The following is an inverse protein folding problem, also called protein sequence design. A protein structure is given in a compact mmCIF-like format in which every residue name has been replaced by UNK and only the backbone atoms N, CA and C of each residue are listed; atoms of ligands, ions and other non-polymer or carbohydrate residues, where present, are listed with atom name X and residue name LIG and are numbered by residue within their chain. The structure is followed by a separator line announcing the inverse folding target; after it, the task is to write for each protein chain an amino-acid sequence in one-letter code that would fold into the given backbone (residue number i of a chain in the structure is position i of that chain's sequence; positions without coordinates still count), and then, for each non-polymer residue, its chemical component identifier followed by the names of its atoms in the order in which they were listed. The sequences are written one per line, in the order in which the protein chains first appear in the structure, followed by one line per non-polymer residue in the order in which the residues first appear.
data_IF_721164233658
#
_entry.id   IF_721164233658
#
_cell.length_a   1.000
_cell.length_b   1.000
_cell.length_c   1.000
_cell.angle_alpha   90.00
_cell.angle_beta   90.00
_cell.angle_gamma   90.00
#
_symmetry.space_group_name_H-M   'P 1'
#
loop_
_entity.id
_entity.type
_entity.pdbx_description
1 polymer ?
2 non-polymer ?
3 non-polymer ?
4 water ?
#
# COMPACT_ATOMS: atom_id res chain seq x y z
N UNK A 14 -16.92 -2.03 -8.87
CA UNK A 14 -16.85 -1.05 -7.76
C UNK A 14 -15.54 -0.26 -7.86
N UNK A 15 -15.62 1.01 -7.50
CA UNK A 15 -14.44 1.90 -7.40
C UNK A 15 -13.52 1.53 -6.25
N UNK A 16 -14.00 0.76 -5.28
CA UNK A 16 -13.14 0.47 -4.17
C UNK A 16 -13.42 -0.88 -3.55
N UNK A 17 -12.43 -1.30 -2.78
CA UNK A 17 -12.40 -2.52 -1.98
C UNK A 17 -12.40 -2.07 -0.54
N UNK A 18 -13.12 -2.78 0.33
CA UNK A 18 -13.05 -2.54 1.76
C UNK A 18 -12.27 -3.69 2.38
N UNK A 19 -11.18 -3.39 3.11
CA UNK A 19 -10.41 -4.48 3.71
C UNK A 19 -11.26 -5.45 4.54
N UNK A 20 -11.01 -6.75 4.36
CA UNK A 20 -11.66 -7.81 5.16
C UNK A 20 -10.73 -8.10 6.32
N UNK A 21 -11.00 -7.40 7.39
CA UNK A 21 -10.25 -7.54 8.63
C UNK A 21 -11.17 -7.14 9.75
N UNK A 22 -10.83 -7.48 11.00
CA UNK A 22 -11.69 -7.07 12.11
C UNK A 22 -11.52 -5.59 12.43
N UNK A 23 -12.07 -4.76 11.55
CA UNK A 23 -11.91 -3.32 11.60
C UNK A 23 -12.53 -2.77 12.90
N UNK A 24 -11.77 -2.03 13.70
CA UNK A 24 -12.36 -1.32 14.85
C UNK A 24 -13.45 -0.32 14.44
N UNK A 25 -14.46 -0.16 15.29
CA UNK A 25 -15.52 0.82 15.02
C UNK A 25 -14.98 2.24 14.77
N UNK A 26 -13.87 2.61 15.41
CA UNK A 26 -13.33 3.96 15.21
C UNK A 26 -12.43 4.17 13.99
N UNK A 27 -12.29 3.11 13.18
CA UNK A 27 -11.40 3.12 11.99
C UNK A 27 -12.21 2.93 10.71
N UNK A 28 -11.82 3.69 9.68
CA UNK A 28 -12.33 3.50 8.30
C UNK A 28 -11.18 3.34 7.34
N UNK A 29 -11.41 2.53 6.32
CA UNK A 29 -10.36 2.17 5.37
C UNK A 29 -10.95 1.73 4.05
N UNK A 30 -10.23 2.03 2.97
CA UNK A 30 -10.66 1.58 1.63
C UNK A 30 -9.48 1.61 0.71
N UNK A 31 -9.59 0.94 -0.44
CA UNK A 31 -8.51 0.78 -1.41
C UNK A 31 -9.16 0.84 -2.78
N UNK A 32 -8.66 1.69 -3.65
CA UNK A 32 -9.36 1.92 -4.90
C UNK A 32 -8.96 0.93 -6.01
N UNK A 33 -9.88 0.83 -6.99
CA UNK A 33 -9.65 0.03 -8.18
C UNK A 33 -9.49 0.94 -9.39
N UNK A 34 -9.29 0.36 -10.57
CA UNK A 34 -9.23 1.17 -11.81
C UNK A 34 -10.60 1.47 -12.38
N UNK A 35 -11.66 0.94 -11.79
CA UNK A 35 -13.01 1.00 -12.33
C UNK A 35 -13.75 2.29 -11.91
N UNK A 36 -14.57 2.86 -12.81
CA UNK A 36 -15.54 3.89 -12.44
C UNK A 36 -15.15 5.33 -12.57
N UNK A 37 -14.06 5.60 -13.28
CA UNK A 37 -13.61 6.96 -13.50
C UNK A 37 -13.85 7.45 -14.91
N UNK A 38 -13.10 8.47 -15.30
CA UNK A 38 -13.26 9.12 -16.57
C UNK A 38 -12.02 9.10 -17.47
N UNK A 39 -10.91 8.55 -16.98
CA UNK A 39 -9.74 8.55 -17.82
C UNK A 39 -9.80 7.54 -18.93
N UNK A 40 -9.07 7.83 -20.02
CA UNK A 40 -9.03 6.95 -21.21
C UNK A 40 -7.75 6.15 -21.17
N UNK A 41 -7.66 5.03 -21.91
CA UNK A 41 -6.42 4.28 -22.00
C UNK A 41 -5.23 5.18 -22.35
N UNK A 42 -4.08 4.93 -21.72
CA UNK A 42 -3.73 3.81 -20.85
C UNK A 42 -4.05 4.00 -19.39
N UNK A 43 -4.85 5.00 -19.06
CA UNK A 43 -5.18 5.34 -17.69
C UNK A 43 -6.63 4.93 -17.32
N UNK A 44 -7.24 4.04 -18.13
CA UNK A 44 -8.65 3.73 -17.98
C UNK A 44 -8.94 2.95 -16.71
N UNK A 45 -9.78 3.46 -15.81
CA UNK A 45 -10.45 4.77 -15.88
C UNK A 45 -10.27 5.60 -14.59
N UNK A 46 -10.22 4.96 -13.42
CA UNK A 46 -10.17 5.70 -12.15
C UNK A 46 -8.69 5.96 -11.74
N UNK A 47 -8.00 6.64 -12.60
CA UNK A 47 -6.62 7.04 -12.35
C UNK A 47 -6.52 8.19 -11.33
N UNK A 48 -5.87 7.91 -10.19
CA UNK A 48 -5.67 8.94 -9.15
C UNK A 48 -4.33 9.63 -9.24
N UNK A 49 -3.46 9.17 -10.12
CA UNK A 49 -2.08 9.70 -10.19
C UNK A 49 -2.00 10.91 -11.07
N UNK A 50 -1.42 11.98 -10.54
CA UNK A 50 -1.27 13.23 -11.22
C UNK A 50 0.08 13.44 -11.94
N UNK A 51 0.97 12.46 -11.79
CA UNK A 51 2.32 12.58 -12.33
C UNK A 51 2.68 11.39 -13.17
N UNK A 52 1.71 10.89 -13.95
CA UNK A 52 1.97 9.78 -14.87
C UNK A 52 1.53 10.06 -16.31
N UNK A 53 1.25 11.34 -16.60
CA UNK A 53 1.04 11.76 -17.98
C UNK A 53 -0.42 11.92 -18.43
N UNK A 54 -1.35 11.68 -17.52
CA UNK A 54 -2.80 11.66 -17.87
C UNK A 54 -3.33 13.10 -18.02
N UNK A 55 -4.53 13.20 -18.57
CA UNK A 55 -5.28 14.43 -18.57
C UNK A 55 -5.60 14.89 -17.15
N UNK A 56 -5.08 16.06 -16.76
CA UNK A 56 -5.24 16.43 -15.37
C UNK A 56 -6.68 16.70 -14.93
N UNK A 57 -7.53 17.15 -15.83
CA UNK A 57 -8.97 17.31 -15.52
C UNK A 57 -9.60 15.96 -15.16
N UNK A 58 -9.16 14.92 -15.87
CA UNK A 58 -9.64 13.58 -15.62
C UNK A 58 -9.20 13.07 -14.25
N UNK A 59 -7.93 13.32 -13.92
CA UNK A 59 -7.42 12.90 -12.63
C UNK A 59 -8.17 13.58 -11.50
N UNK A 60 -8.40 14.88 -11.65
CA UNK A 60 -9.15 15.63 -10.63
C UNK A 60 -10.56 15.03 -10.41
N UNK A 61 -11.25 14.73 -11.51
CA UNK A 61 -12.58 14.12 -11.46
C UNK A 61 -12.57 12.74 -10.81
N UNK A 62 -11.55 11.93 -11.14
CA UNK A 62 -11.42 10.62 -10.55
C UNK A 62 -11.24 10.71 -9.04
N UNK A 63 -10.37 11.63 -8.60
CA UNK A 63 -10.23 11.86 -7.16
C UNK A 63 -11.51 12.31 -6.51
N UNK A 64 -12.25 13.19 -7.16
CA UNK A 64 -13.54 13.61 -6.55
C UNK A 64 -14.48 12.43 -6.38
N UNK A 65 -14.56 11.62 -7.42
CA UNK A 65 -15.42 10.42 -7.39
C UNK A 65 -15.03 9.46 -6.30
N UNK A 66 -13.75 9.17 -6.20
CA UNK A 66 -13.28 8.19 -5.23
C UNK A 66 -13.44 8.72 -3.80
N UNK A 67 -13.08 9.99 -3.57
CA UNK A 67 -13.16 10.53 -2.21
C UNK A 67 -14.62 10.53 -1.75
N UNK A 68 -15.56 10.80 -2.65
CA UNK A 68 -17.00 10.73 -2.33
C UNK A 68 -17.43 9.30 -2.03
N UNK A 69 -17.05 8.36 -2.88
CA UNK A 69 -17.42 6.96 -2.72
C UNK A 69 -16.91 6.40 -1.42
N UNK A 70 -15.68 6.78 -1.06
CA UNK A 70 -15.08 6.28 0.17
C UNK A 70 -15.48 7.06 1.40
N UNK A 71 -16.29 8.11 1.26
CA UNK A 71 -16.71 8.94 2.40
C UNK A 71 -15.55 9.50 3.19
N UNK A 72 -14.49 9.90 2.48
CA UNK A 72 -13.35 10.53 3.12
C UNK A 72 -13.76 11.84 3.81
N UNK A 73 -13.33 12.00 5.08
CA UNK A 73 -13.66 13.21 5.81
C UNK A 73 -12.84 14.43 5.47
N UNK A 74 -11.68 14.21 4.86
CA UNK A 74 -10.83 15.28 4.41
C UNK A 74 -9.97 14.76 3.28
N UNK A 75 -9.26 15.64 2.62
CA UNK A 75 -8.41 15.16 1.53
C UNK A 75 -7.22 14.38 2.06
N UNK A 76 -6.80 13.37 1.31
CA UNK A 76 -5.69 12.56 1.80
C UNK A 76 -4.38 13.36 1.89
N UNK A 77 -3.54 13.01 2.86
CA UNK A 77 -2.24 13.64 2.97
C UNK A 77 -1.30 12.86 2.07
N UNK A 78 -1.28 13.19 0.79
CA UNK A 78 -0.38 12.49 -0.12
C UNK A 78 1.09 12.73 0.23
N UNK A 79 1.92 11.72 -0.01
CA UNK A 79 3.34 11.80 0.24
C UNK A 79 4.12 11.94 -1.05
N UNK A 80 5.33 12.46 -0.91
CA UNK A 80 6.34 12.42 -1.96
C UNK A 80 7.08 11.09 -1.78
N UNK A 81 6.52 10.05 -2.42
CA UNK A 81 6.97 8.68 -2.28
C UNK A 81 8.27 8.53 -3.02
N UNK A 82 9.29 7.98 -2.36
CA UNK A 82 10.62 7.88 -2.99
C UNK A 82 11.18 6.47 -2.87
N UNK A 83 10.27 5.53 -2.59
CA UNK A 83 10.72 4.13 -2.39
C UNK A 83 11.76 3.94 -1.25
N UNK A 84 11.62 4.76 -0.23
CA UNK A 84 12.41 4.68 0.96
C UNK A 84 11.68 4.08 2.14
N UNK A 85 12.20 4.33 3.34
CA UNK A 85 11.65 3.77 4.56
C UNK A 85 11.15 4.79 5.57
N UNK A 86 11.05 6.05 5.18
CA UNK A 86 10.67 7.09 6.14
C UNK A 86 9.18 7.22 6.32
N UNK A 87 8.79 7.54 7.54
CA UNK A 87 7.41 7.71 7.94
C UNK A 87 7.12 9.17 8.33
N UNK A 88 6.04 9.74 7.80
CA UNK A 88 5.59 11.06 8.21
C UNK A 88 4.53 10.89 9.27
N UNK A 89 4.77 11.45 10.46
CA UNK A 89 3.76 11.46 11.49
C UNK A 89 2.84 12.63 11.21
N UNK A 90 1.54 12.35 11.06
CA UNK A 90 0.62 13.37 10.52
C UNK A 90 0.15 14.31 11.61
N UNK A 91 1.06 15.21 11.96
CA UNK A 91 0.88 16.13 13.07
C UNK A 91 0.10 17.38 12.67
N UNK A 92 -0.15 17.55 11.35
CA UNK A 92 -1.01 18.63 10.85
C UNK A 92 -0.37 19.53 9.80
N UNK A 95 3.86 20.87 6.35
CA UNK A 95 4.99 20.04 6.79
C UNK A 95 6.32 20.50 6.22
N UNK A 96 7.39 20.31 7.00
CA UNK A 96 8.77 20.56 6.53
C UNK A 96 9.10 19.78 5.26
N UNK A 97 8.59 18.55 5.20
CA UNK A 97 8.82 17.68 4.06
C UNK A 97 7.77 16.58 4.10
N UNK A 98 7.26 16.20 2.94
CA UNK A 98 6.41 15.02 2.84
C UNK A 98 7.14 13.91 2.09
N UNK A 99 8.48 13.95 2.10
CA UNK A 99 9.30 12.96 1.44
C UNK A 99 9.35 11.74 2.33
N UNK A 100 8.50 10.76 2.01
CA UNK A 100 8.28 9.61 2.88
C UNK A 100 7.47 8.55 2.13
N UNK A 101 7.54 7.32 2.63
CA UNK A 101 6.76 6.26 2.01
C UNK A 101 5.76 5.58 2.95
N UNK A 102 5.50 6.23 4.06
CA UNK A 102 4.47 5.80 5.00
C UNK A 102 4.03 7.00 5.80
N UNK A 103 2.81 6.95 6.31
CA UNK A 103 2.35 7.94 7.26
C UNK A 103 1.61 7.30 8.41
N UNK A 104 1.53 8.03 9.51
CA UNK A 104 0.96 7.58 10.79
C UNK A 104 0.08 8.68 11.32
N UNK A 105 -1.11 8.33 11.86
CA UNK A 105 -1.98 9.30 12.49
C UNK A 105 -2.61 8.75 13.74
N UNK A 106 -2.73 9.64 14.72
CA UNK A 106 -3.59 9.37 15.86
C UNK A 106 -4.65 10.47 15.97
N UNK A 107 -4.91 11.17 14.88
CA UNK A 107 -5.85 12.30 14.88
C UNK A 107 -7.10 11.95 14.08
N UNK A 108 -8.29 11.98 14.73
CA UNK A 108 -9.53 11.82 13.96
C UNK A 108 -9.67 12.77 12.76
N UNK A 109 -10.12 12.19 11.63
CA UNK A 109 -10.36 12.91 10.41
C UNK A 109 -9.17 13.07 9.49
N UNK A 110 -7.99 12.65 9.94
CA UNK A 110 -6.78 12.76 9.12
C UNK A 110 -6.59 11.53 8.28
N UNK A 111 -6.47 11.67 6.97
CA UNK A 111 -6.47 10.51 6.09
C UNK A 111 -5.04 10.15 5.63
N UNK A 112 -4.59 8.98 6.04
CA UNK A 112 -3.32 8.42 5.63
C UNK A 112 -3.55 7.73 4.26
N UNK A 113 -2.67 7.98 3.30
CA UNK A 113 -2.83 7.41 1.97
C UNK A 113 -1.49 7.07 1.32
N UNK A 114 -1.47 5.96 0.58
CA UNK A 114 -0.34 5.61 -0.28
C UNK A 114 -0.89 5.28 -1.65
N UNK A 116 -0.28 3.51 -5.40
CA UNK A 116 0.39 2.29 -5.89
C UNK A 116 -0.13 1.85 -7.26
N UNK A 117 0.67 1.02 -7.94
CA UNK A 117 0.23 0.24 -9.11
C UNK A 117 1.22 -0.94 -9.25
N UNK A 118 1.29 -1.75 -8.19
CA UNK A 118 2.06 -3.00 -8.06
C UNK A 118 2.70 -3.04 -6.66
N UNK A 119 3.21 -1.92 -6.16
CA UNK A 119 3.91 -1.94 -4.86
C UNK A 119 2.91 -2.20 -3.79
N UNK A 120 3.33 -2.94 -2.77
CA UNK A 120 2.43 -3.37 -1.73
C UNK A 120 1.97 -2.22 -0.84
N UNK A 121 0.65 -1.97 -0.79
CA UNK A 121 0.15 -1.07 0.24
C UNK A 121 -0.13 -1.88 1.47
N UNK A 122 0.27 -1.37 2.63
CA UNK A 122 -0.12 -1.94 3.91
C UNK A 122 -0.82 -0.93 4.77
N UNK A 123 -2.04 -1.31 5.22
CA UNK A 123 -2.79 -0.46 6.15
C UNK A 123 -2.71 -1.07 7.54
N UNK A 124 -2.51 -0.21 8.54
CA UNK A 124 -2.39 -0.65 9.92
C UNK A 124 -3.35 0.10 10.84
N UNK A 125 -3.81 -0.57 11.89
CA UNK A 125 -4.47 0.08 13.00
C UNK A 125 -4.26 -0.76 14.24
N UNK A 126 -4.54 -0.17 15.38
CA UNK A 126 -4.64 -0.97 16.60
C UNK A 126 -6.07 -1.46 16.83
N UNK A 127 -6.22 -2.56 17.59
CA UNK A 127 -7.54 -3.10 17.88
C UNK A 127 -8.44 -2.07 18.58
N UNK A 128 -7.85 -1.20 19.38
CA UNK A 128 -8.58 -0.20 20.15
C UNK A 128 -9.08 0.95 19.26
N UNK A 129 -8.54 1.07 18.04
CA UNK A 129 -9.01 2.14 17.14
C UNK A 129 -8.64 3.54 17.53
N UNK A 130 -7.36 3.71 17.89
CA UNK A 130 -6.82 5.02 18.27
C UNK A 130 -5.58 5.46 17.49
N UNK A 131 -5.08 4.58 16.63
CA UNK A 131 -3.89 4.88 15.80
C UNK A 131 -4.02 4.11 14.50
N UNK A 132 -3.58 4.75 13.42
CA UNK A 132 -3.61 4.15 12.09
C UNK A 132 -2.34 4.53 11.34
N UNK A 133 -2.06 3.77 10.28
CA UNK A 133 -0.94 4.09 9.39
C UNK A 133 -1.13 3.41 8.06
N UNK A 134 -0.41 3.96 7.06
CA UNK A 134 -0.38 3.44 5.70
C UNK A 134 1.08 3.44 5.22
N UNK A 135 1.52 2.32 4.61
CA UNK A 135 2.86 2.17 4.06
C UNK A 135 2.85 1.74 2.62
N UNK A 136 3.81 2.29 1.89
CA UNK A 136 4.06 2.00 0.48
C UNK A 136 5.31 1.16 0.44
N UNK A 137 5.09 -0.13 0.28
CA UNK A 137 6.16 -1.15 0.44
C UNK A 137 6.46 -1.81 -0.89
N UNK A 138 7.00 -1.07 -1.81
CA UNK A 138 7.70 -1.65 -2.93
C UNK A 138 8.87 -2.51 -2.41
N UNK A 139 9.48 -3.29 -3.28
CA UNK A 139 10.51 -4.21 -2.78
C UNK A 139 11.66 -3.45 -2.12
N UNK A 140 12.02 -2.29 -2.64
CA UNK A 140 13.13 -1.53 -2.08
C UNK A 140 12.83 -1.08 -0.63
N UNK A 141 11.67 -0.45 -0.47
CA UNK A 141 11.23 0.04 0.85
C UNK A 141 10.99 -1.10 1.83
N UNK A 142 10.35 -2.17 1.33
CA UNK A 142 10.12 -3.35 2.19
C UNK A 142 11.47 -3.90 2.67
N UNK A 143 12.38 -4.09 1.72
CA UNK A 143 13.69 -4.60 2.09
C UNK A 143 14.40 -3.71 3.12
N UNK A 144 14.28 -2.42 2.94
CA UNK A 144 14.97 -1.46 3.78
C UNK A 144 14.33 -1.25 5.14
N UNK A 145 13.12 -1.76 5.35
CA UNK A 145 12.51 -1.68 6.67
C UNK A 145 11.38 -0.68 6.81
N UNK A 146 10.70 -0.30 5.73
CA UNK A 146 9.55 0.65 5.88
C UNK A 146 8.45 0.10 6.82
N UNK A 147 8.24 -1.21 6.81
CA UNK A 147 7.17 -1.77 7.66
C UNK A 147 7.58 -1.66 9.10
N UNK A 148 8.80 -2.01 9.44
CA UNK A 148 9.21 -1.88 10.84
C UNK A 148 9.23 -0.44 11.29
N UNK A 149 9.63 0.49 10.41
CA UNK A 149 9.60 1.94 10.74
C UNK A 149 8.18 2.37 11.05
N UNK A 150 7.22 1.89 10.26
CA UNK A 150 5.85 2.29 10.47
C UNK A 150 5.35 1.75 11.80
N UNK A 151 5.62 0.46 12.05
CA UNK A 151 5.19 -0.18 13.29
C UNK A 151 5.77 0.54 14.50
N UNK A 152 7.01 1.01 14.37
CA UNK A 152 7.69 1.69 15.46
C UNK A 152 6.99 2.98 15.97
N UNK A 153 6.14 3.53 15.11
CA UNK A 153 5.40 4.73 15.46
C UNK A 153 4.25 4.47 16.41
N UNK A 154 3.77 3.23 16.49
CA UNK A 154 2.61 2.86 17.30
C UNK A 154 2.91 2.84 18.78
N UNK A 155 2.01 3.38 19.57
CA UNK A 155 2.11 3.37 21.02
C UNK A 155 1.68 2.02 21.55
N UNK A 156 0.72 1.39 20.86
CA UNK A 156 0.21 0.13 21.35
C UNK A 156 1.23 -1.02 21.29
N UNK A 157 0.91 -2.08 22.00
CA UNK A 157 1.64 -3.32 21.96
C UNK A 157 1.51 -4.04 20.63
N UNK A 158 2.55 -4.79 20.24
CA UNK A 158 2.56 -5.31 18.89
C UNK A 158 1.44 -6.28 18.55
N UNK A 159 1.01 -7.07 19.53
CA UNK A 159 -0.01 -8.06 19.27
C UNK A 159 -1.37 -7.40 19.08
N UNK A 160 -1.47 -6.09 19.38
CA UNK A 160 -2.67 -5.33 19.17
C UNK A 160 -2.72 -4.56 17.86
N UNK A 161 -1.70 -4.74 17.03
CA UNK A 161 -1.65 -4.10 15.71
C UNK A 161 -2.21 -5.04 14.67
N UNK A 162 -3.15 -4.52 13.85
CA UNK A 162 -3.69 -5.24 12.70
C UNK A 162 -3.05 -4.68 11.44
N UNK A 163 -2.71 -5.55 10.49
CA UNK A 163 -2.07 -5.16 9.24
C UNK A 163 -2.85 -5.79 8.12
N UNK A 164 -3.17 -4.98 7.14
CA UNK A 164 -3.87 -5.42 5.94
C UNK A 164 -3.02 -5.26 4.72
N UNK A 165 -2.74 -6.37 4.04
CA UNK A 165 -1.94 -6.38 2.85
C UNK A 165 -2.86 -6.05 1.69
N UNK A 166 -2.66 -4.90 1.07
CA UNK A 166 -3.49 -4.45 -0.06
C UNK A 166 -3.07 -5.09 -1.38
N UNK A 167 -3.77 -4.73 -2.45
CA UNK A 167 -3.47 -5.27 -3.78
C UNK A 167 -2.09 -4.87 -4.28
N UNK A 168 -1.31 -5.90 -4.56
CA UNK A 168 0.09 -5.79 -4.99
C UNK A 168 0.32 -6.77 -6.16
N UNK A 169 1.49 -6.66 -6.77
CA UNK A 169 1.88 -7.62 -7.77
C UNK A 169 2.20 -8.95 -7.06
N UNK A 170 1.49 -10.01 -7.42
CA UNK A 170 1.59 -11.26 -6.71
C UNK A 170 2.67 -12.21 -7.17
N UNK A 171 2.77 -13.36 -6.47
CA UNK A 171 3.86 -14.29 -6.66
C UNK A 171 3.91 -15.01 -8.02
N UNK A 172 2.83 -15.02 -8.76
CA UNK A 172 2.90 -15.60 -10.12
C UNK A 172 3.47 -14.64 -11.13
N UNK A 173 3.49 -13.34 -10.84
CA UNK A 173 3.92 -12.35 -11.82
C UNK A 173 5.18 -11.56 -11.45
N UNK A 174 5.50 -11.50 -10.16
CA UNK A 174 6.58 -10.64 -9.67
C UNK A 174 7.92 -11.37 -9.85
N UNK A 175 8.45 -11.33 -11.05
CA UNK A 175 9.73 -11.94 -11.33
C UNK A 175 10.84 -10.92 -11.05
N UNK A 176 11.87 -11.36 -10.33
CA UNK A 176 13.02 -10.50 -9.95
C UNK A 176 14.35 -11.23 -10.16
N UNK A 177 15.44 -10.44 -10.26
CA UNK A 177 16.77 -11.01 -10.32
C UNK A 177 17.29 -11.47 -8.99
N UNK A 178 18.35 -12.28 -9.03
CA UNK A 178 19.01 -12.75 -7.83
C UNK A 178 19.49 -11.65 -6.89
N UNK A 179 19.78 -10.45 -7.40
CA UNK A 179 20.22 -9.38 -6.52
C UNK A 179 19.08 -8.94 -5.55
N UNK A 180 17.82 -9.04 -5.98
CA UNK A 180 16.71 -8.68 -5.10
C UNK A 180 16.59 -9.72 -4.00
N UNK A 181 16.65 -11.00 -4.39
CA UNK A 181 16.64 -12.11 -3.43
C UNK A 181 17.79 -11.97 -2.41
N UNK A 182 18.97 -11.63 -2.90
CA UNK A 182 20.13 -11.44 -2.03
C UNK A 182 19.91 -10.31 -1.03
N UNK A 183 19.34 -9.21 -1.50
CA UNK A 183 19.10 -8.01 -0.66
C UNK A 183 18.20 -8.38 0.51
N UNK A 184 17.10 -9.07 0.22
CA UNK A 184 16.22 -9.50 1.28
C UNK A 184 16.87 -10.50 2.24
N UNK A 186 19.90 -10.86 2.97
CA UNK A 186 20.97 -10.22 3.76
C UNK A 186 20.43 -9.58 5.04
N UNK A 187 19.17 -9.17 5.01
CA UNK A 187 18.50 -8.68 6.23
C UNK A 187 17.98 -9.83 7.07
N UNK A 188 17.33 -10.81 6.44
CA UNK A 188 16.55 -11.86 7.14
C UNK A 188 16.63 -13.12 6.29
N UNK A 189 17.39 -14.11 6.74
CA UNK A 189 17.66 -15.33 5.93
C UNK A 189 16.40 -16.10 5.52
N UNK A 190 15.35 -16.01 6.33
CA UNK A 190 14.04 -16.63 6.12
C UNK A 190 13.48 -16.21 4.77
N UNK A 191 13.94 -15.06 4.25
CA UNK A 191 13.42 -14.50 3.00
C UNK A 191 13.56 -15.47 1.87
N UNK A 192 14.52 -16.40 1.97
CA UNK A 192 14.69 -17.42 0.92
C UNK A 192 13.40 -18.19 0.63
N UNK A 193 12.57 -18.36 1.65
CA UNK A 193 11.29 -19.06 1.48
C UNK A 193 10.26 -18.35 0.61
N UNK A 194 10.45 -17.05 0.38
CA UNK A 194 9.52 -16.24 -0.41
C UNK A 194 9.86 -16.12 -1.91
N UNK A 195 10.88 -16.87 -2.35
CA UNK A 195 11.29 -16.89 -3.75
C UNK A 195 11.29 -18.31 -4.27
N UNK A 196 10.93 -18.46 -5.53
CA UNK A 196 11.15 -19.69 -6.21
C UNK A 196 11.87 -19.38 -7.53
N UNK A 197 12.83 -20.25 -7.82
CA UNK A 197 13.65 -20.07 -9.00
C UNK A 197 12.82 -20.29 -10.25
N UNK A 198 13.09 -19.43 -11.22
CA UNK A 198 12.56 -19.54 -12.57
C UNK A 198 13.68 -19.22 -13.54
N UNK A 199 14.34 -20.28 -13.99
CA UNK A 199 15.50 -20.12 -14.83
C UNK A 199 16.57 -19.33 -14.08
N UNK A 200 17.01 -18.27 -14.70
CA UNK A 200 18.00 -17.35 -14.17
C UNK A 200 17.43 -16.31 -13.24
N UNK A 201 16.11 -16.30 -13.03
CA UNK A 201 15.43 -15.31 -12.18
C UNK A 201 14.65 -16.04 -11.07
N UNK A 202 13.86 -15.24 -10.33
CA UNK A 202 13.06 -15.76 -9.22
C UNK A 202 11.69 -15.13 -9.27
N UNK A 203 10.70 -15.91 -8.91
CA UNK A 203 9.36 -15.37 -8.61
C UNK A 203 9.30 -15.08 -7.12
N UNK A 204 8.95 -13.87 -6.78
CA UNK A 204 8.93 -13.37 -5.40
C UNK A 204 7.51 -13.14 -4.90
N UNK A 205 7.29 -13.55 -3.63
CA UNK A 205 6.04 -13.35 -2.93
C UNK A 205 6.18 -12.17 -1.96
N UNK A 206 5.73 -11.01 -2.42
CA UNK A 206 5.87 -9.81 -1.62
C UNK A 206 5.03 -9.90 -0.36
N UNK A 207 3.90 -10.60 -0.45
CA UNK A 207 3.04 -10.79 0.72
C UNK A 207 3.75 -11.53 1.84
N UNK A 208 4.37 -12.64 1.47
CA UNK A 208 5.16 -13.45 2.41
C UNK A 208 6.32 -12.66 2.99
N UNK A 209 7.03 -11.88 2.17
CA UNK A 209 8.11 -11.02 2.66
C UNK A 209 7.53 -10.05 3.73
N UNK A 210 6.37 -9.42 3.46
CA UNK A 210 5.74 -8.52 4.41
C UNK A 210 5.43 -9.29 5.69
N UNK A 211 4.83 -10.48 5.57
CA UNK A 211 4.50 -11.27 6.80
C UNK A 211 5.75 -11.54 7.60
N UNK A 212 6.84 -11.91 6.95
CA UNK A 212 8.12 -12.16 7.64
C UNK A 212 8.60 -10.91 8.39
N UNK A 213 8.65 -9.78 7.68
CA UNK A 213 9.27 -8.59 8.25
C UNK A 213 8.39 -8.02 9.37
N UNK A 214 7.06 -8.14 9.25
CA UNK A 214 6.19 -7.75 10.33
C UNK A 214 6.27 -8.70 11.53
N UNK A 215 6.35 -10.01 11.27
CA UNK A 215 6.48 -10.99 12.37
C UNK A 215 7.76 -10.72 13.21
N UNK A 216 8.81 -10.29 12.55
CA UNK A 216 10.06 -9.97 13.27
C UNK A 216 9.85 -8.89 14.34
N UNK A 217 8.87 -8.01 14.11
CA UNK A 217 8.54 -6.95 15.06
C UNK A 217 7.19 -7.21 15.77
N UNK A 218 6.79 -8.48 15.83
CA UNK A 218 5.69 -8.90 16.67
C UNK A 218 4.31 -8.68 16.13
N UNK A 219 4.22 -8.26 14.87
CA UNK A 219 2.93 -8.05 14.23
C UNK A 219 2.58 -9.31 13.42
N UNK A 220 1.59 -10.08 13.91
CA UNK A 220 1.17 -11.32 13.29
C UNK A 220 -0.31 -11.38 12.94
N UNK A 221 -1.07 -10.32 13.21
CA UNK A 221 -2.48 -10.28 12.84
C UNK A 221 -2.55 -9.65 11.48
N UNK A 222 -2.44 -10.48 10.45
CA UNK A 222 -2.30 -10.02 9.07
C UNK A 222 -3.47 -10.46 8.24
N UNK A 223 -3.98 -9.54 7.43
CA UNK A 223 -5.12 -9.79 6.61
C UNK A 223 -4.84 -9.41 5.15
N UNK A 224 -5.76 -9.71 4.25
CA UNK A 224 -5.55 -9.39 2.85
C UNK A 224 -4.56 -10.32 2.19
N UNK A 225 -3.87 -9.85 1.15
CA UNK A 225 -2.88 -10.64 0.46
C UNK A 225 -3.43 -11.62 -0.56
N UNK A 226 -4.65 -11.41 -1.03
CA UNK A 226 -5.33 -12.34 -1.90
C UNK A 226 -5.54 -11.80 -3.33
N UNK A 227 -5.01 -10.61 -3.63
CA UNK A 227 -5.17 -10.02 -4.96
C UNK A 227 -3.86 -10.00 -5.72
N UNK A 228 -3.95 -9.74 -7.02
CA UNK A 228 -2.75 -9.59 -7.86
C UNK A 228 -3.02 -8.47 -8.87
N UNK A 229 -2.29 -7.39 -8.71
CA UNK A 229 -2.50 -6.23 -9.60
C UNK A 229 -2.19 -6.56 -11.05
N UNK A 230 -1.26 -7.49 -11.30
CA UNK A 230 -0.84 -7.81 -12.65
C UNK A 230 -1.90 -8.69 -13.34
N UNK A 231 -2.29 -9.74 -12.60
CA UNK A 231 -3.21 -10.74 -13.13
C UNK A 231 -4.60 -10.18 -13.31
N UNK A 232 -5.06 -9.43 -12.30
CA UNK A 232 -6.45 -8.92 -12.30
C UNK A 232 -6.54 -7.59 -13.04
N UNK A 233 -6.27 -7.68 -14.34
CA UNK A 233 -6.15 -6.47 -15.18
C UNK A 233 -7.42 -5.68 -15.38
N UNK A 234 -8.59 -6.31 -15.19
CA UNK A 234 -9.87 -5.56 -15.25
C UNK A 234 -10.15 -4.75 -13.98
N UNK A 235 -9.36 -5.00 -12.94
CA UNK A 235 -9.57 -4.38 -11.65
C UNK A 235 -8.47 -3.40 -11.20
N UNK A 236 -7.22 -3.67 -11.59
CA UNK A 236 -6.08 -2.91 -11.12
C UNK A 236 -5.18 -2.47 -12.26
N UNK A 237 -4.62 -1.27 -12.11
CA UNK A 237 -3.44 -0.81 -12.89
C UNK A 237 -2.20 -1.60 -12.43
N UNK A 238 -1.25 -1.77 -13.34
CA UNK A 238 0.00 -2.48 -13.01
C UNK A 238 1.10 -1.83 -13.81
N UNK A 239 2.06 -1.22 -13.12
CA UNK A 239 3.22 -0.69 -13.78
C UNK A 239 4.00 -1.74 -14.55
N UNK A 240 4.22 -2.92 -13.95
CA UNK A 240 4.95 -3.99 -14.67
C UNK A 240 4.25 -4.39 -15.95
N UNK A 241 2.93 -4.51 -15.87
CA UNK A 241 2.14 -4.92 -17.03
C UNK A 241 2.17 -3.89 -18.16
N UNK A 242 1.96 -2.63 -17.80
CA UNK A 242 1.67 -1.60 -18.78
C UNK A 242 2.63 -0.39 -18.90
N UNK A 243 3.48 -0.18 -17.92
CA UNK A 243 4.52 0.86 -17.86
C UNK A 243 3.95 2.29 -17.72
N UNK A 244 3.21 2.75 -18.74
CA UNK A 244 2.56 4.02 -18.72
C UNK A 244 1.08 3.76 -18.43
N UNK A 245 0.65 4.04 -17.20
CA UNK A 245 -0.68 3.69 -16.80
C UNK A 245 -1.09 4.49 -15.56
N UNK A 246 -2.25 4.22 -15.01
CA UNK A 246 -2.78 4.93 -13.86
C UNK A 246 -2.27 4.41 -12.53
N UNK A 247 -2.78 4.98 -11.46
CA UNK A 247 -2.51 4.61 -10.09
C UNK A 247 -3.79 4.51 -9.27
N UNK A 249 -4.99 3.97 -4.96
CA UNK A 249 -4.47 4.31 -3.65
C UNK A 249 -5.23 3.57 -2.57
N UNK A 250 -4.58 3.50 -1.42
CA UNK A 250 -5.13 2.86 -0.23
C UNK A 250 -5.16 3.92 0.89
N UNK A 251 -6.25 3.94 1.66
CA UNK A 251 -6.56 4.99 2.58
C UNK A 251 -7.03 4.42 3.92
N UNK A 252 -6.64 5.09 4.99
CA UNK A 252 -7.11 4.73 6.34
C UNK A 252 -7.14 5.99 7.20
N UNK A 253 -8.14 6.02 8.09
CA UNK A 253 -8.35 7.17 8.96
C UNK A 253 -9.07 6.77 10.22
N UNK A 254 -8.85 7.54 11.26
CA UNK A 254 -9.68 7.45 12.45
C UNK A 254 -10.90 8.32 12.22
N UNK A 255 -12.06 7.74 12.48
CA UNK A 255 -13.33 8.50 12.31
C UNK A 255 -13.46 9.60 13.37
#
# INVERSE_FOLDING_TARGET
XGSDKIHHHHHHXSKLIVPQWPQPKGVAACSSTRIGGVSLPPYDSLNLGAHCGDNPDHVEENRKRLFAAGNLPSKPVWLEQVHGKDVLKLTGEPYASKRADASYSNTPGTVCAVXTADCLPVLFCNRAGTEVAAAHAGWRGLCAGVLEETVSCFADNPENILAWLGPAIGPRAFEVGGEVREAFXAVDAKASAAFIQHGDKYLADIYQLARQRLANVGVEQIFGGDRCTYTENETFFSYRRDKTTGRXASFIWLI
#
